data_IF_339876740575
#
_entry.id   IF_339876740575
#
_cell.length_a   1.000
_cell.length_b   1.000
_cell.length_c   1.000
_cell.angle_alpha   90.00
_cell.angle_beta   90.00
_cell.angle_gamma   90.00
#
_symmetry.space_group_name_H-M   'P 1'
#
loop_
_entity.id
_entity.type
_entity.pdbx_description
1 polymer ?
#
# COMPACT_ATOMS: atom_id res chain seq x y z
N UNK A 1 -22.20 16.55 31.06
CA UNK A 1 -21.81 15.64 29.72
C UNK A 1 -20.59 16.22 29.54
N UNK A 2 -19.76 15.45 29.81
CA UNK A 2 -18.44 16.11 29.00
C UNK A 2 -18.89 16.20 27.59
N UNK A 3 -18.38 17.46 26.52
CA UNK A 3 -18.38 17.31 25.37
C UNK A 3 -17.27 16.32 24.24
N UNK A 4 -17.46 16.21 23.32
CA UNK A 4 -16.60 14.69 22.57
C UNK A 4 -15.17 16.10 22.62
N UNK A 5 -14.43 14.74 23.25
CA UNK A 5 -12.78 14.70 23.66
C UNK A 5 -12.48 15.49 22.34
N UNK A 6 -12.25 16.71 22.19
CA UNK A 6 -11.66 16.97 20.29
C UNK A 6 -9.79 16.29 20.35
N UNK A 7 -9.94 15.70 18.72
CA UNK A 7 -8.33 15.02 18.93
C UNK A 7 -7.45 15.71 18.69
N UNK A 8 -5.79 15.89 19.51
CA UNK A 8 -5.02 16.85 19.07
C UNK A 8 -4.21 15.77 18.67
N UNK A 9 -3.52 16.37 17.64
CA UNK A 9 -2.10 15.69 16.87
C UNK A 9 -1.34 15.50 17.87
N UNK A 10 -0.49 14.60 18.33
CA UNK A 10 1.11 14.44 18.71
C UNK A 10 1.67 15.70 17.46
N UNK A 11 2.04 16.90 18.70
CA UNK A 11 2.44 18.31 17.78
C UNK A 11 4.54 17.85 17.56
N UNK A 12 5.12 16.58 17.92
CA UNK A 12 6.45 16.12 17.18
C UNK A 12 6.45 15.09 16.40
N UNK A 13 4.98 14.85 15.99
CA UNK A 13 4.51 13.53 14.92
C UNK A 13 5.70 13.42 13.71
N UNK A 14 6.16 14.64 13.20
CA UNK A 14 6.75 14.46 12.09
C UNK A 14 8.62 14.61 12.64
N UNK A 15 8.59 14.66 14.22
CA UNK A 15 10.09 14.07 14.20
C UNK A 15 11.11 12.91 14.45
N UNK A 16 10.04 11.97 14.06
CA UNK A 16 10.61 10.35 13.94
C UNK A 16 10.25 9.84 12.20
N UNK A 17 9.36 10.32 11.34
CA UNK A 17 9.55 9.82 10.39
C UNK A 17 10.25 10.55 8.93
N UNK A 18 11.14 9.46 8.78
CA UNK A 18 11.91 9.66 7.63
C UNK A 18 10.69 10.23 6.26
N UNK A 19 10.53 10.91 5.68
CA UNK A 19 9.93 11.21 4.54
C UNK A 19 11.14 11.00 3.01
N UNK A 20 10.38 10.75 2.21
CA UNK A 20 10.95 9.97 1.11
C UNK A 20 10.33 10.74 -0.14
N UNK A 21 11.34 11.44 -1.48
CA UNK A 21 11.00 11.99 -2.39
C UNK A 21 10.03 10.74 -3.13
N UNK A 22 8.92 11.45 -3.83
CA UNK A 22 7.83 10.26 -4.71
C UNK A 22 8.65 10.40 -5.79
N UNK A 23 9.73 9.79 -6.35
CA UNK A 23 10.66 9.65 -8.24
C UNK A 23 11.18 11.26 -7.99
N UNK A 24 10.62 11.97 -9.00
CA UNK A 24 10.84 13.36 -9.52
C UNK A 24 10.33 14.53 -8.97
N UNK A 25 9.23 14.13 -8.65
CA UNK A 25 7.93 15.23 -8.11
C UNK A 25 8.46 15.98 -6.78
N UNK A 26 7.57 16.93 -6.63
CA UNK A 26 7.67 17.75 -5.89
C UNK A 26 7.22 16.84 -3.97
N UNK A 27 6.28 15.74 -4.17
CA UNK A 27 5.52 15.21 -3.58
C UNK A 27 6.63 14.19 -2.19
N UNK A 28 5.89 14.25 -1.02
CA UNK A 28 7.08 13.66 -0.08
C UNK A 28 5.90 12.59 0.37
N UNK A 29 6.21 11.38 0.72
CA UNK A 29 5.59 10.25 1.42
C UNK A 29 6.47 9.86 2.75
N UNK A 30 6.12 9.16 3.66
CA UNK A 30 6.23 8.83 4.68
C UNK A 30 7.12 7.41 4.31
N UNK A 31 7.87 7.02 5.03
CA UNK A 31 9.01 5.82 4.50
C UNK A 31 7.94 4.64 5.23
N UNK A 32 7.20 4.78 5.73
CA UNK A 32 5.93 3.55 6.28
C UNK A 32 4.30 4.67 6.09
N UNK A 33 3.87 4.22 5.12
CA UNK A 33 2.08 4.13 4.48
C UNK A 33 0.66 3.50 5.93
N UNK A 34 -0.06 3.91 5.46
CA UNK A 34 -0.75 2.92 6.08
C UNK A 34 -1.78 2.64 5.34
N UNK A 35 -2.31 1.25 4.74
CA UNK A 35 -2.77 0.62 3.93
C UNK A 35 -4.25 -0.11 4.73
N UNK A 36 -5.73 1.20 3.89
CA UNK A 36 -7.07 0.72 4.81
C UNK A 36 -7.52 -0.76 3.86
N UNK A 37 -7.07 -1.38 3.72
CA UNK A 37 -7.77 -2.79 3.33
C UNK A 37 -8.00 -4.04 4.46
N UNK A 38 -8.83 -4.60 4.50
CA UNK A 38 -9.26 -5.50 5.40
C UNK A 38 -10.01 -5.33 6.74
N UNK A 39 -9.26 -4.22 7.13
CA UNK A 39 -8.69 -4.14 9.21
C UNK A 39 -9.92 -2.73 9.06
N UNK A 40 -10.59 -1.82 7.98
CA UNK A 40 -11.27 -0.79 7.78
C UNK A 40 -12.09 -0.82 7.45
N UNK A 41 -12.73 -2.29 7.26
CA UNK A 41 -14.44 -2.30 6.28
C UNK A 41 -15.55 -2.13 7.39
N UNK A 42 -16.80 -2.52 7.24
CA UNK A 42 -17.62 -2.10 8.03
C UNK A 42 -18.17 -3.49 8.85
N UNK A 43 -17.50 -4.75 8.87
CA UNK A 43 -17.46 -5.60 9.78
C UNK A 43 -16.22 -5.07 11.03
N UNK A 44 -15.53 -4.34 11.42
CA UNK A 44 -14.61 -4.06 12.27
C UNK A 44 -15.08 -3.27 13.41
N UNK A 45 -15.19 -2.76 14.26
CA UNK A 45 -15.46 -1.63 14.99
C UNK A 45 -14.69 -0.69 14.52
N UNK A 46 -15.48 0.62 14.63
CA UNK A 46 -15.02 2.01 14.16
C UNK A 46 -14.24 2.52 15.11
N UNK A 47 -14.33 2.30 16.33
CA UNK A 47 -13.57 2.83 17.38
C UNK A 47 -11.70 2.15 17.24
N UNK A 48 -11.42 1.14 16.88
CA UNK A 48 -10.55 0.03 16.54
C UNK A 48 -9.44 1.17 15.19
N UNK A 49 -10.60 0.94 14.40
CA UNK A 49 -9.93 1.76 12.96
C UNK A 49 -9.58 3.67 13.30
N UNK A 50 -10.04 4.09 14.79
CA UNK A 50 -9.95 5.34 14.41
C UNK A 50 -8.75 5.57 15.79
N UNK A 51 -8.75 4.75 16.55
CA UNK A 51 -7.36 4.16 16.92
C UNK A 51 -6.37 4.18 16.50
N UNK A 52 -6.20 3.32 15.39
CA UNK A 52 -5.09 3.58 14.95
C UNK A 52 -4.87 4.39 13.71
N UNK A 53 -5.79 4.75 13.20
CA UNK A 53 -5.93 5.96 11.80
C UNK A 53 -5.34 7.26 13.26
N UNK A 54 -5.43 7.27 14.34
CA UNK A 54 -4.97 8.45 15.53
C UNK A 54 -3.46 8.50 15.30
N UNK A 55 -3.26 7.28 15.81
CA UNK A 55 -1.67 6.77 16.10
C UNK A 55 -1.35 6.91 15.14
N UNK A 56 -1.22 6.19 13.93
CA UNK A 56 -0.50 6.52 12.61
C UNK A 56 -0.15 8.03 11.99
N UNK A 57 -1.33 8.99 12.72
CA UNK A 57 -0.93 10.40 12.72
C UNK A 57 0.09 11.19 13.09
N UNK A 58 -0.07 10.51 14.59
CA UNK A 58 0.63 10.88 15.92
C UNK A 58 2.25 10.07 15.76
N UNK A 59 2.13 9.13 14.61
CA UNK A 59 3.77 8.75 14.14
C UNK A 59 4.37 9.35 13.24
N UNK A 60 4.06 10.15 12.53
CA UNK A 60 4.06 11.02 11.42
C UNK A 60 3.48 10.20 10.00
N UNK A 61 2.70 8.89 9.89
CA UNK A 61 2.10 8.50 8.79
C UNK A 61 1.33 9.28 8.03
N UNK A 62 1.44 10.42 7.41
CA UNK A 62 0.33 11.20 6.70
C UNK A 62 -0.05 10.65 5.35
N UNK A 63 0.53 8.97 4.66
CA UNK A 63 -0.19 8.36 3.81
C UNK A 63 -0.88 7.64 4.00
N UNK A 64 -2.32 7.63 3.43
CA UNK A 64 -3.47 6.90 3.91
C UNK A 64 -4.21 6.38 2.48
N UNK A 65 -3.71 4.92 2.33
CA UNK A 65 -3.97 4.11 0.85
C UNK A 65 -5.42 3.07 1.19
N UNK A 66 -6.13 3.71 0.10
CA UNK A 66 -7.27 3.00 -0.35
C UNK A 66 -7.86 2.59 -1.36
N UNK A 67 -9.10 1.67 -1.72
CA UNK A 67 -9.36 1.63 -3.20
C UNK A 67 -11.10 1.20 -3.23
N UNK A 68 -11.36 1.69 -3.58
CA UNK A 68 -12.93 1.76 -3.97
C UNK A 68 -13.97 0.65 -3.27
N UNK A 69 -13.09 -1.02 -3.65
CA UNK A 69 -13.51 -2.23 -3.11
C UNK A 69 -13.44 -2.44 -1.98
N UNK A 70 -12.38 -1.67 -1.23
CA UNK A 70 -11.39 -2.05 -0.01
C UNK A 70 -12.51 -2.00 0.96
N UNK A 71 -12.58 -3.34 1.93
CA UNK A 71 -13.70 -3.53 3.13
C UNK A 71 -13.59 -4.66 3.34
N UNK A 72 -14.24 -5.82 3.56
CA UNK A 72 -16.29 -5.82 3.15
C UNK A 72 -17.00 -5.07 4.08
N UNK A 73 -18.16 -4.58 3.75
CA UNK A 73 -18.20 -5.11 2.14
C UNK A 73 -17.79 -3.69 1.38
N UNK A 74 -17.96 -3.57 -0.01
CA UNK A 74 -16.89 -2.80 -0.80
C UNK A 74 -17.02 -1.63 -1.07
N UNK A 75 -16.49 -0.79 -0.66
CA UNK A 75 -16.41 1.18 -0.01
C UNK A 75 -16.66 0.89 1.51
N UNK A 76 -16.52 0.23 2.39
CA UNK A 76 -17.17 0.55 3.53
C UNK A 76 -15.26 1.11 4.41
N UNK A 77 -14.56 0.70 3.63
CA UNK A 77 -12.76 1.34 4.20
C UNK A 77 -12.96 2.61 3.86
N UNK A 78 -13.87 2.95 2.65
CA UNK A 78 -13.73 4.94 1.93
C UNK A 78 -14.87 5.32 3.20
N UNK A 79 -15.75 4.57 3.41
CA UNK A 79 -16.95 5.34 4.27
C UNK A 79 -16.24 5.62 6.08
N UNK A 80 -15.45 4.36 6.26
CA UNK A 80 -15.10 4.41 7.07
C UNK A 80 -14.14 5.68 7.60
N UNK A 81 -12.72 5.92 6.60
CA UNK A 81 -12.13 7.09 6.67
C UNK A 81 -12.84 8.03 6.32
N UNK A 82 -13.71 8.21 5.47
CA UNK A 82 -14.14 9.42 5.14
C UNK A 82 -15.43 9.85 6.35
N UNK A 83 -15.51 9.01 7.67
CA UNK A 83 -15.98 9.56 8.67
C UNK A 83 -14.77 10.13 9.53
N UNK A 84 -13.68 9.58 9.90
CA UNK A 84 -12.06 10.06 10.22
C UNK A 84 -12.07 11.78 9.42
N UNK A 85 -12.05 11.54 8.41
CA UNK A 85 -11.66 12.85 7.86
C UNK A 85 -12.76 14.12 7.93
N UNK A 86 -14.00 13.42 7.88
CA UNK A 86 -15.26 14.50 9.16
C UNK A 86 -14.83 15.29 9.90
N UNK A 87 -14.17 14.33 10.75
CA UNK A 87 -14.22 14.67 12.54
C UNK A 87 -12.88 14.63 12.95
N UNK A 88 -11.73 13.74 13.22
CA UNK A 88 -10.61 13.83 13.82
C UNK A 88 -9.55 14.21 12.86
N UNK A 89 -9.39 14.41 11.88
CA UNK A 89 -8.62 14.79 11.02
C UNK A 89 -9.10 16.19 10.28
N UNK A 90 -10.06 16.68 10.25
CA UNK A 90 -10.45 17.55 9.73
C UNK A 90 -9.63 18.46 9.18
N UNK A 91 -9.31 18.92 10.72
CA UNK A 91 -8.15 20.28 10.72
C UNK A 91 -6.94 19.97 9.92
N UNK A 92 -6.62 18.54 9.62
CA UNK A 92 -5.59 18.21 8.86
C UNK A 92 -5.21 17.54 7.54
N UNK A 93 -6.64 17.78 6.86
CA UNK A 93 -6.60 17.64 5.40
C UNK A 93 -5.59 17.78 4.13
N UNK A 94 -5.02 19.27 4.80
CA UNK A 94 -3.84 19.64 4.14
C UNK A 94 -2.75 18.80 4.43
N UNK A 95 -2.56 18.21 5.03
CA UNK A 95 -1.12 17.42 5.78
C UNK A 95 -1.00 15.83 5.50
N UNK A 96 -2.31 16.10 4.99
CA UNK A 96 -2.47 14.37 4.64
C UNK A 96 -2.29 13.93 3.28
N UNK A 97 -1.36 13.13 2.34
CA UNK A 97 -1.99 12.09 1.30
C UNK A 97 -3.22 10.98 1.05
N UNK A 98 -3.84 11.18 0.48
CA UNK A 98 -5.06 10.11 0.73
C UNK A 98 -5.17 9.71 -0.85
N UNK A 99 -4.73 8.50 -1.33
CA UNK A 99 -5.05 7.98 -2.33
C UNK A 99 -6.18 6.48 -2.07
N UNK A 100 -6.80 6.45 -3.65
CA UNK A 100 -7.60 5.38 -3.63
C UNK A 100 -7.77 4.86 -5.54
N UNK A 101 -8.17 3.83 -5.70
CA UNK A 101 -8.13 3.11 -6.41
C UNK A 101 -9.13 2.52 -7.60
N UNK A 102 -9.35 2.35 -8.83
CA UNK A 102 -10.06 1.90 -9.24
C UNK A 102 -9.41 0.83 -10.39
N UNK A 103 -10.10 -0.62 -10.45
CA UNK A 103 -9.68 -1.48 -11.27
C UNK A 103 -10.24 -3.16 -11.25
N UNK A 104 -10.47 -3.94 -10.14
CA UNK A 104 -11.31 -4.95 -9.42
C UNK A 104 -12.74 -4.14 -9.17
N UNK A 105 -13.37 -5.44 -9.33
CA UNK A 105 -15.39 -5.49 -9.23
C UNK A 105 -15.58 -4.80 -7.97
N UNK A 106 -16.51 -4.11 -8.63
CA UNK A 106 -17.18 -2.90 -7.35
C UNK A 106 -18.80 -3.38 -7.59
N UNK A 107 -19.16 -3.59 -8.86
CA UNK A 107 -20.85 -3.77 -8.97
C UNK A 107 -20.95 -4.86 -10.36
N UNK A 108 -21.96 -5.62 -10.25
CA UNK A 108 -22.22 -6.48 -11.26
C UNK A 108 -22.56 -6.02 -12.45
N UNK A 109 -22.39 -6.76 -13.41
CA UNK A 109 -22.39 -6.19 -15.14
C UNK A 109 -21.07 -5.85 -15.52
N UNK A 110 -20.99 -5.03 -17.01
CA UNK A 110 -20.13 -5.22 -17.78
C UNK A 110 -19.61 -4.04 -17.51
N UNK A 111 -19.55 -3.10 -16.64
CA UNK A 111 -19.31 -1.73 -16.46
C UNK A 111 -18.38 -1.73 -14.71
N UNK A 112 -18.60 -2.59 -14.29
CA UNK A 112 -17.85 -2.58 -12.58
C UNK A 112 -16.86 -2.79 -12.69
N UNK A 113 -15.96 -3.01 -13.54
CA UNK A 113 -14.36 -3.36 -13.19
C UNK A 113 -13.65 -3.04 -14.21
N UNK A 114 -12.51 -3.49 -14.01
CA UNK A 114 -11.39 -3.12 -15.16
C UNK A 114 -11.09 -1.62 -15.63
N UNK A 115 -10.80 -1.64 -16.76
CA UNK A 115 -9.89 -0.48 -17.15
C UNK A 115 -10.89 1.07 -18.40
N UNK A 116 -11.79 0.23 -18.38
CA UNK A 116 -12.48 1.23 -19.21
C UNK A 116 -12.97 3.17 -18.36
N UNK A 117 -12.88 3.55 -19.53
CA UNK A 117 -13.11 5.30 -18.82
C UNK A 117 -14.44 5.26 -18.18
N UNK A 118 -15.13 4.61 -18.72
CA UNK A 118 -16.58 4.43 -18.18
C UNK A 118 -16.70 4.17 -16.14
N UNK A 119 -16.14 3.15 -16.55
CA UNK A 119 -15.94 2.54 -14.58
C UNK A 119 -14.83 3.02 -13.92
N UNK A 120 -14.12 3.64 -14.65
CA UNK A 120 -12.62 5.20 -14.24
C UNK A 120 -13.23 5.93 -13.16
N UNK A 121 -14.10 6.42 -13.71
CA UNK A 121 -14.22 7.77 -13.52
C UNK A 121 -15.59 7.77 -12.81
N UNK A 122 -16.22 6.96 -12.99
CA UNK A 122 -17.67 6.40 -12.17
C UNK A 122 -16.92 5.66 -10.71
N UNK A 123 -15.77 4.97 -10.37
CA UNK A 123 -15.26 4.66 -9.14
C UNK A 123 -14.95 5.90 -8.46
N UNK A 124 -14.19 6.89 -9.42
CA UNK A 124 -13.76 7.87 -8.96
C UNK A 124 -14.89 8.90 -8.08
N UNK A 125 -15.68 8.96 -8.53
CA UNK A 125 -16.70 9.91 -8.22
C UNK A 125 -17.48 9.41 -7.15
N UNK A 126 -17.78 8.00 -6.98
CA UNK A 126 -17.99 7.29 -5.92
C UNK A 126 -17.23 7.20 -4.83
N UNK A 127 -16.25 6.99 -4.50
CA UNK A 127 -14.96 6.99 -3.92
C UNK A 127 -15.06 8.78 -3.07
N UNK A 128 -15.02 9.77 -3.99
CA UNK A 128 -14.89 11.04 -3.33
C UNK A 128 -16.23 11.54 -2.44
N UNK A 129 -17.33 10.46 -2.70
CA UNK A 129 -18.75 10.64 -2.21
C UNK A 129 -19.00 10.11 -0.64
N UNK A 130 -18.09 8.52 -0.68
CA UNK A 130 -17.76 7.75 0.68
C UNK A 130 -16.44 8.35 1.12
N UNK A 131 -15.45 8.89 1.01
CA UNK A 131 -14.52 10.01 1.50
C UNK A 131 -14.94 11.36 1.80
N UNK A 132 -16.14 11.80 1.31
CA UNK A 132 -16.77 12.98 1.53
C UNK A 132 -15.53 14.12 1.28
N UNK A 133 -14.93 14.09 0.03
CA UNK A 133 -13.89 14.98 -0.29
C UNK A 133 -14.05 15.33 -1.81
N UNK A 134 -13.42 16.36 -1.80
CA UNK A 134 -13.56 17.37 -3.71
C UNK A 134 -12.59 16.44 -4.01
N UNK A 135 -11.31 16.03 -4.01
CA UNK A 135 -10.27 15.33 -4.51
C UNK A 135 -9.58 14.64 -3.55
N UNK A 136 -9.08 13.52 -4.40
CA UNK A 136 -7.91 12.82 -3.67
C UNK A 136 -6.71 13.41 -4.19
N UNK A 137 -5.46 13.02 -3.39
CA UNK A 137 -4.06 13.40 -3.59
C UNK A 137 -3.27 11.95 -4.46
N UNK A 138 -3.66 11.03 -4.62
CA UNK A 138 -3.00 9.86 -5.71
C UNK A 138 -4.89 9.56 -6.06
N UNK A 139 -4.99 9.01 -7.44
CA UNK A 139 -5.44 8.28 -8.06
C UNK A 139 -5.18 7.32 -8.88
N UNK A 140 -4.87 5.86 -8.60
CA UNK A 140 -4.74 4.85 -9.04
C UNK A 140 -5.54 3.97 -9.97
N UNK A 141 -4.70 3.75 -11.37
CA UNK A 141 -4.95 2.31 -11.92
C UNK A 141 -5.18 1.09 -11.21
N UNK A 142 -5.90 0.55 -10.53
CA UNK A 142 -5.08 -0.56 -9.28
C UNK A 142 -4.89 -1.94 -10.05
N UNK A 143 -5.14 -1.93 -11.05
CA UNK A 143 -4.40 -3.50 -12.18
C UNK A 143 -3.80 -2.95 -13.87
N UNK A 144 -3.34 -3.54 -14.67
CA UNK A 144 -3.50 -3.43 -16.06
C UNK A 144 -5.03 -3.90 -16.26
N UNK A 145 -5.61 -3.69 -17.62
CA UNK A 145 -6.43 -4.28 -18.16
C UNK A 145 -5.91 -5.14 -19.23
N UNK A 146 -6.27 -6.11 -19.60
CA UNK A 146 -5.56 -6.81 -20.74
C UNK A 146 -6.64 -6.32 -22.16
N UNK A 147 -7.49 -6.42 -22.28
CA UNK A 147 -8.71 -6.15 -22.93
C UNK A 147 -9.04 -4.75 -23.75
N UNK A 148 -8.72 -3.04 -22.48
CA UNK A 148 -9.00 -2.13 -22.73
C UNK A 148 -7.87 -1.39 -22.88
N UNK A 149 -8.16 -0.30 -24.49
CA UNK A 149 -6.67 -0.28 -24.65
C UNK A 149 -5.97 1.07 -23.71
N UNK A 150 -5.00 0.79 -23.30
CA UNK A 150 -4.13 1.93 -22.57
C UNK A 150 -4.07 3.33 -22.53
N UNK A 151 -4.48 3.54 -23.08
CA UNK A 151 -5.14 5.36 -24.11
C UNK A 151 -6.03 5.77 -23.38
N UNK A 152 -7.03 4.21 -23.10
CA UNK A 152 -8.34 4.74 -22.50
C UNK A 152 -8.18 4.73 -20.91
N UNK A 153 -7.69 4.43 -20.75
CA UNK A 153 -7.18 3.59 -18.68
C UNK A 153 -6.78 4.93 -18.39
N UNK A 154 -5.84 5.23 -19.18
CA UNK A 154 -4.32 6.63 -19.25
C UNK A 154 -5.11 7.91 -19.12
N UNK A 155 -6.00 8.00 -20.15
CA UNK A 155 -6.54 9.06 -20.46
C UNK A 155 -8.35 9.57 -19.52
N UNK A 156 -8.41 8.32 -19.27
CA UNK A 156 -9.21 8.25 -17.49
C UNK A 156 -8.27 9.17 -16.63
N UNK A 157 -7.18 8.35 -15.88
CA UNK A 157 -6.55 9.28 -14.76
C UNK A 157 -6.38 10.66 -15.18
N UNK A 158 -5.67 11.05 -16.40
CA UNK A 158 -5.43 12.14 -17.03
C UNK A 158 -6.89 12.87 -16.45
N UNK A 159 -8.09 12.53 -17.03
CA UNK A 159 -9.07 13.35 -17.23
C UNK A 159 -9.56 13.67 -15.72
N UNK A 160 -9.22 12.50 -14.54
CA UNK A 160 -9.32 12.83 -13.03
C UNK A 160 -8.47 14.24 -12.83
N UNK A 161 -7.64 14.45 -13.11
CA UNK A 161 -6.40 14.95 -12.78
C UNK A 161 -6.70 16.80 -13.69
N UNK A 162 -7.38 16.78 -14.82
CA UNK A 162 -7.84 17.83 -15.41
C UNK A 162 -9.07 18.45 -14.42
N UNK A 163 -10.10 17.30 -13.88
CA UNK A 163 -10.92 17.72 -12.98
C UNK A 163 -10.88 18.64 -12.09
N UNK A 164 -9.20 18.56 -11.70
CA UNK A 164 -9.12 18.94 -10.26
C UNK A 164 -9.91 17.82 -8.99
N UNK A 165 -10.05 16.77 -9.14
CA UNK A 165 -10.49 15.14 -8.78
C UNK A 165 -9.93 14.39 -8.22
N UNK A 166 -8.20 14.31 -8.87
CA UNK A 166 -7.45 13.99 -8.46
C UNK A 166 -6.14 14.91 -8.33
N UNK A 167 -5.27 14.71 -7.25
CA UNK A 167 -3.85 15.71 -7.90
C UNK A 167 -2.79 14.95 -9.03
N UNK A 168 -2.83 13.22 -8.80
CA UNK A 168 -1.91 12.97 -9.60
C UNK A 168 -2.44 11.51 -9.89
N UNK A 169 -1.86 10.75 -10.63
CA UNK A 169 -2.04 9.66 -11.23
C UNK A 169 -1.18 8.59 -10.69
N UNK A 170 -1.43 7.71 -10.31
CA UNK A 170 -0.93 6.35 -10.10
C UNK A 170 -1.18 5.32 -11.20
N UNK A 171 -0.44 4.18 -10.87
CA UNK A 171 -0.78 2.49 -11.39
C UNK A 171 -0.16 1.36 -10.36
N UNK A 172 -0.59 0.46 -10.59
CA UNK A 172 -0.21 -0.49 -9.52
C UNK A 172 -0.48 -1.90 -10.43
N UNK A 173 0.42 -2.76 -10.10
CA UNK A 173 0.85 -4.14 -10.35
C UNK A 173 0.57 -4.24 -12.00
N UNK A 174 1.67 -3.18 -12.76
CA UNK A 174 2.07 -3.21 -14.29
C UNK A 174 2.92 -3.65 -14.84
N UNK A 175 3.64 -4.73 -15.45
CA UNK A 175 4.74 -4.95 -15.84
C UNK A 175 5.38 -3.97 -16.18
N UNK A 176 6.99 -3.93 -16.25
CA UNK A 176 7.82 -2.82 -16.37
C UNK A 176 7.64 -2.46 -18.29
N UNK A 177 7.43 -3.11 -19.26
CA UNK A 177 7.13 -2.69 -19.98
C UNK A 177 5.84 -1.74 -20.45
N UNK A 178 5.00 -2.16 -20.01
CA UNK A 178 3.28 -1.86 -19.44
C UNK A 178 3.72 -0.08 -18.95
N UNK A 179 4.19 -0.35 -18.07
CA UNK A 179 4.84 0.50 -17.22
C UNK A 179 5.19 1.80 -17.67
N UNK A 180 6.38 1.51 -18.65
CA UNK A 180 6.45 2.85 -19.77
C UNK A 180 5.58 3.30 -20.76
N UNK A 181 4.98 1.89 -21.07
CA UNK A 181 4.13 2.86 -22.25
C UNK A 181 3.00 3.74 -21.52
N UNK A 182 2.29 3.22 -19.90
CA UNK A 182 1.46 3.91 -19.53
C UNK A 182 2.05 5.33 -19.31
N UNK A 183 3.47 5.55 -18.93
CA UNK A 183 3.87 6.75 -18.53
C UNK A 183 4.34 7.71 -19.73
N UNK A 184 4.66 7.08 -21.16
CA UNK A 184 4.93 7.82 -22.41
C UNK A 184 3.55 8.44 -22.42
N UNK A 185 2.32 7.54 -22.08
CA UNK A 185 0.96 8.09 -22.25
C UNK A 185 0.41 9.66 -21.62
N UNK A 186 0.58 9.31 -20.40
CA UNK A 186 0.29 10.22 -19.75
C UNK A 186 1.44 11.35 -19.60
N UNK A 187 2.77 11.37 -19.88
CA UNK A 187 3.67 12.15 -19.95
C UNK A 187 3.01 12.85 -21.82
N UNK A 188 2.46 12.40 -22.61
CA UNK A 188 2.05 12.90 -24.03
C UNK A 188 0.99 13.83 -23.77
N UNK A 189 -0.09 13.77 -22.44
CA UNK A 189 -1.26 14.32 -22.23
C UNK A 189 -0.95 15.55 -21.25
N UNK A 190 0.17 15.30 -20.75
CA UNK A 190 0.71 16.63 -19.56
C UNK A 190 -0.02 16.33 -18.36
N UNK A 191 0.04 14.91 -17.74
CA UNK A 191 -0.16 14.25 -16.37
C UNK A 191 0.72 13.21 -16.28
N UNK A 192 2.28 13.82 -15.71
CA UNK A 192 3.35 12.73 -15.79
C UNK A 192 2.70 11.40 -14.63
N UNK A 193 3.03 10.26 -14.73
CA UNK A 193 3.28 9.56 -13.91
C UNK A 193 3.96 9.79 -12.59
N UNK A 194 3.06 9.79 -11.41
CA UNK A 194 3.85 9.73 -9.90
C UNK A 194 4.38 9.10 -9.63
N UNK A 195 3.69 7.76 -9.49
CA UNK A 195 4.08 6.13 -8.48
C UNK A 195 3.56 5.40 -9.24
N UNK A 196 4.26 4.18 -8.80
CA UNK A 196 3.90 2.90 -9.02
C UNK A 196 3.86 2.26 -7.63
N UNK A 197 2.68 1.41 -7.65
CA UNK A 197 2.48 0.67 -6.55
C UNK A 197 2.22 -0.43 -6.82
N UNK A 198 3.32 -1.96 -6.34
CA UNK A 198 3.50 -3.38 -6.68
C UNK A 198 3.64 -3.99 -5.31
N UNK A 199 2.89 -5.30 -5.77
CA UNK A 199 3.57 -6.22 -4.62
C UNK A 199 4.83 -6.55 -4.23
N UNK A 200 5.57 -6.28 -3.30
CA UNK A 200 6.64 -6.61 -2.50
C UNK A 200 7.12 -7.02 -1.67
N UNK A 201 8.11 -8.04 -1.40
CA UNK A 201 8.58 -8.72 -0.09
C UNK A 201 9.37 -9.32 -0.58
N UNK A 202 10.21 -10.00 1.33
CA UNK A 202 11.62 -10.72 0.93
C UNK A 202 11.12 -12.52 0.32
N UNK A 203 9.71 -12.36 0.09
CA UNK A 203 9.64 -13.89 -0.20
C UNK A 203 8.37 -13.72 -2.15
N UNK A 204 8.60 -11.99 -2.64
CA UNK A 204 8.11 -11.89 -3.60
C UNK A 204 8.93 -10.87 -4.31
N UNK A 205 10.05 -10.95 -5.13
CA UNK A 205 10.86 -10.01 -5.44
C UNK A 205 11.38 -9.48 -7.08
N UNK A 206 9.90 -9.53 -7.31
CA UNK A 206 9.42 -9.70 -9.07
C UNK A 206 9.96 -8.12 -9.43
N UNK A 207 9.78 -7.13 -8.66
CA UNK A 207 9.71 -5.83 -9.02
C UNK A 207 11.42 -5.91 -9.10
N UNK A 208 12.23 -6.47 -8.63
CA UNK A 208 13.93 -6.12 -8.97
C UNK A 208 14.19 -6.48 -10.06
N UNK A 209 13.39 -7.60 -11.00
CA UNK A 209 13.94 -7.75 -11.95
C UNK A 209 13.54 -6.70 -13.43
N UNK A 210 14.11 -5.63 -13.30
CA UNK A 210 13.55 -4.66 -14.21
C UNK A 210 12.83 -3.35 -14.10
N UNK A 211 12.00 -4.08 -13.16
CA UNK A 211 10.76 -2.41 -12.64
C UNK A 211 11.04 -1.59 -11.96
N UNK A 212 12.03 -2.09 -11.45
CA UNK A 212 13.07 -0.63 -10.36
C UNK A 212 13.79 -0.27 -11.12
N UNK A 213 14.33 -0.66 -11.98
CA UNK A 213 14.97 0.18 -13.16
C UNK A 213 14.39 1.07 -14.37
N UNK A 214 13.13 0.78 -14.72
CA UNK A 214 12.21 1.39 -15.27
C UNK A 214 11.87 2.54 -14.47
N UNK A 215 11.64 2.50 -13.37
CA UNK A 215 10.96 3.50 -12.13
C UNK A 215 12.03 4.34 -12.24
N UNK A 216 13.12 4.02 -12.05
CA UNK A 216 14.35 5.18 -11.48
C UNK A 216 14.80 5.72 -12.58
N UNK A 217 15.08 5.24 -14.03
CA UNK A 217 15.12 6.10 -15.41
C UNK A 217 13.45 6.81 -15.60
N UNK A 218 12.38 6.71 -15.12
CA UNK A 218 11.19 7.37 -15.20
C UNK A 218 11.32 8.50 -14.80
N UNK A 219 12.02 8.09 -13.29
CA UNK A 219 11.92 9.07 -12.10
C UNK A 219 10.66 9.01 -11.68
N UNK A 220 9.65 7.95 -11.48
CA UNK A 220 8.42 8.19 -10.81
C UNK A 220 8.93 6.91 -9.69
N UNK A 221 7.59 7.49 -8.57
CA UNK A 221 7.92 6.60 -7.01
C UNK A 221 7.43 5.38 -7.19
N UNK A 222 8.17 4.50 -6.07
CA UNK A 222 7.75 3.01 -5.28
C UNK A 222 7.37 3.00 -4.30
N UNK A 223 5.95 2.37 -4.33
CA UNK A 223 5.56 2.22 -3.09
C UNK A 223 5.07 0.64 -2.27
N UNK A 224 5.77 -0.70 -1.98
CA UNK A 224 5.53 -1.67 -2.10
C UNK A 224 4.37 -2.11 -1.42
N UNK A 225 3.02 -2.70 -1.70
CA UNK A 225 2.45 -3.23 -1.04
C UNK A 225 2.63 -4.96 -0.22
N UNK A 226 2.14 -5.73 0.79
CA UNK A 226 2.04 -6.55 1.19
C UNK A 226 3.13 -6.95 1.83
N UNK A 227 4.28 -6.15 2.28
CA UNK A 227 6.02 -6.19 2.75
C UNK A 227 5.90 -7.29 3.86
N UNK A 228 5.15 -7.67 4.35
CA UNK A 228 5.32 -8.86 5.34
C UNK A 228 4.76 -10.37 4.37
N UNK A 229 4.33 -10.14 3.35
CA UNK A 229 4.42 -11.47 2.80
C UNK A 229 2.77 -11.79 3.32
N UNK A 230 1.91 -11.64 3.61
CA UNK A 230 0.41 -11.75 4.37
C UNK A 230 0.84 -12.31 5.59
N UNK A 231 1.57 -11.62 6.44
CA UNK A 231 1.89 -12.37 7.29
C UNK A 231 3.10 -13.36 8.20
N UNK A 232 3.53 -14.05 6.70
CA UNK A 232 4.34 -15.11 6.97
C UNK A 232 5.93 -14.12 7.66
N UNK A 233 6.19 -13.51 7.40
CA UNK A 233 7.53 -12.92 7.60
C UNK A 233 6.98 -11.80 9.34
N UNK A 234 6.02 -12.53 10.00
CA UNK A 234 5.76 -12.23 11.14
C UNK A 234 6.36 -13.25 11.82
N UNK A 235 5.80 -13.37 13.33
CA UNK A 235 5.71 -14.22 14.62
C UNK A 235 4.19 -15.12 14.35
N UNK A 236 3.33 -14.27 13.82
CA UNK A 236 2.26 -14.61 13.59
C UNK A 236 1.88 -16.73 13.83
N UNK A 237 2.83 -17.09 12.73
CA UNK A 237 2.54 -18.22 12.22
C UNK A 237 3.68 -19.20 12.92
N UNK A 238 4.60 -19.39 13.90
CA UNK A 238 5.42 -19.36 14.54
C UNK A 238 5.35 -20.65 15.05
N UNK A 239 3.85 -20.38 16.24
CA UNK A 239 3.24 -22.07 16.84
C UNK A 239 2.16 -22.78 16.12
N UNK A 240 1.74 -22.18 14.82
CA UNK A 240 0.96 -23.05 14.00
C UNK A 240 -0.20 -21.33 13.42
N UNK A 241 -1.31 -22.07 12.93
CA UNK A 241 -2.12 -20.91 12.73
C UNK A 241 -2.99 -20.57 13.23
N UNK A 242 -3.10 -19.37 13.74
CA UNK A 242 -4.20 -18.49 14.69
C UNK A 242 -5.61 -18.43 14.32
N UNK A 243 -6.36 -19.13 15.23
CA UNK A 243 -7.66 -18.33 15.07
C UNK A 243 -8.24 -17.03 14.64
N UNK A 244 -8.63 -16.87 13.10
CA UNK A 244 -8.75 -15.44 12.95
C UNK A 244 -7.89 -14.83 12.08
N UNK A 245 -6.58 -15.36 11.63
CA UNK A 245 -5.74 -15.54 10.77
C UNK A 245 -6.25 -15.32 9.45
N UNK A 246 -5.20 -14.38 8.74
CA UNK A 246 -5.63 -14.58 6.74
C UNK A 246 -5.74 -16.08 6.59
N UNK A 247 -4.67 -17.03 6.96
CA UNK A 247 -5.16 -18.67 6.67
C UNK A 247 -6.35 -19.02 7.01
N UNK A 248 -6.52 -18.59 8.49
CA UNK A 248 -7.93 -19.61 8.93
C UNK A 248 -9.05 -18.90 8.72
N UNK A 249 -9.56 -17.71 7.75
CA UNK A 249 -10.19 -16.76 7.33
C UNK A 249 -10.47 -16.96 5.38
N UNK A 250 -9.53 -17.98 4.69
CA UNK A 250 -9.35 -18.57 3.68
C UNK A 250 -9.33 -16.91 2.59
N UNK A 251 -8.74 -15.64 3.11
CA UNK A 251 -9.06 -14.41 2.43
C UNK A 251 -7.83 -14.32 1.54
N UNK A 252 -6.68 -14.28 1.93
CA UNK A 252 -5.48 -13.93 0.50
C UNK A 252 -4.24 -14.66 0.98
N UNK A 253 -4.23 -15.55 1.82
CA UNK A 253 -3.04 -16.70 1.60
C UNK A 253 -3.45 -18.23 1.98
N UNK A 254 -3.42 -19.17 0.54
CA UNK A 254 -3.80 -20.54 1.01
C UNK A 254 -2.71 -21.12 1.96
N UNK A 255 -3.73 -21.93 2.69
CA UNK A 255 -2.96 -22.82 3.53
C UNK A 255 -1.63 -23.89 2.98
N UNK A 256 -1.33 -24.19 1.71
CA UNK A 256 -0.47 -24.62 0.98
C UNK A 256 0.50 -24.03 1.13
N UNK A 257 0.71 -22.77 1.31
CA UNK A 257 2.07 -22.03 1.20
C UNK A 257 2.76 -21.84 2.41
N UNK A 258 2.39 -22.64 3.57
CA UNK A 258 2.46 -22.77 4.75
C UNK A 258 3.83 -24.45 4.47
N UNK A 259 4.21 -24.10 3.99
CA UNK A 259 4.88 -25.03 3.49
C UNK A 259 6.21 -25.10 4.06
N UNK A 260 7.12 -26.76 4.79
CA UNK A 260 8.14 -26.84 5.62
C UNK A 260 9.18 -25.80 4.93
N UNK A 261 9.28 -25.07 3.75
CA UNK A 261 10.51 -25.16 3.09
C UNK A 261 10.14 -23.53 3.75
N UNK A 262 9.28 -23.05 3.37
CA UNK A 262 8.54 -21.63 3.98
C UNK A 262 9.04 -21.64 5.60
N UNK A 263 8.29 -22.16 6.18
CA UNK A 263 8.60 -22.59 7.27
C UNK A 263 10.87 -22.52 7.84
N UNK A 264 11.15 -22.97 7.33
CA UNK A 264 12.38 -23.01 6.99
C UNK A 264 13.10 -21.83 6.77
N UNK A 265 12.96 -20.94 5.94
CA UNK A 265 13.26 -19.60 5.56
C UNK A 265 12.68 -18.60 5.90
N UNK A 266 11.52 -18.49 6.95
CA UNK A 266 11.25 -17.66 8.16
C UNK A 266 12.21 -17.75 9.36
N UNK A 267 12.21 -19.17 9.39
CA UNK A 267 13.49 -19.61 10.93
C UNK A 267 14.36 -19.09 10.58
N UNK A 268 15.45 -19.28 9.66
CA UNK A 268 16.44 -18.33 8.78
C UNK A 268 16.54 -16.99 9.02
N UNK A 269 15.75 -16.67 8.66
CA UNK A 269 15.37 -15.03 8.51
C UNK A 269 14.72 -14.63 9.92
N UNK A 270 14.97 -15.06 10.55
CA UNK A 270 14.31 -14.94 11.87
C UNK A 270 15.54 -14.78 13.32
N UNK A 271 16.66 -15.90 12.59
CA UNK A 271 17.92 -16.01 13.29
C UNK A 271 18.58 -14.51 13.21
N UNK A 272 19.04 -14.19 11.78
CA UNK A 272 19.26 -13.18 11.58
C UNK A 272 18.50 -11.44 11.99
N UNK A 273 17.37 -11.65 11.95
CA UNK A 273 16.49 -10.67 12.75
C UNK A 273 17.08 -10.54 13.91
N UNK A 274 17.03 -11.77 15.05
CA UNK A 274 17.35 -11.93 16.58
C UNK A 274 18.98 -11.25 16.73
N UNK A 275 19.82 -11.35 15.77
CA UNK A 275 20.98 -11.18 15.12
C UNK A 275 21.34 -9.55 15.46
N UNK A 276 20.41 -8.95 14.42
CA UNK A 276 20.31 -7.82 14.55
C UNK A 276 19.60 -7.16 15.60
N UNK A 277 19.12 -7.62 16.65
CA UNK A 277 18.20 -6.38 17.81
C UNK A 277 16.75 -6.56 17.41
N UNK A 278 16.61 -7.05 16.32
CA UNK A 278 15.45 -6.82 15.25
C UNK A 278 14.00 -7.39 15.45
N UNK A 279 13.22 -7.74 16.07
CA UNK A 279 11.68 -8.36 15.37
C UNK A 279 11.73 -8.76 13.64
N UNK A 280 11.14 -9.91 13.60
CA UNK A 280 11.66 -10.68 11.87
C UNK A 280 10.74 -9.16 11.43
N UNK A 281 9.50 -9.03 11.43
CA UNK A 281 8.55 -8.19 10.62
C UNK A 281 9.43 -6.60 10.76
N UNK A 282 9.67 -6.17 11.40
CA UNK A 282 10.78 -4.54 11.37
C UNK A 282 11.90 -4.56 10.68
N UNK A 283 12.70 -6.18 10.43
CA UNK A 283 13.64 -6.22 9.82
C UNK A 283 13.22 -6.66 8.09
N UNK A 284 12.13 -7.21 8.18
CA UNK A 284 11.75 -7.24 7.01
C UNK A 284 10.81 -6.01 6.30
N UNK A 285 10.33 -5.32 6.95
CA UNK A 285 9.63 -3.74 6.57
C UNK A 285 11.33 -2.82 5.88
N UNK A 286 12.45 -2.67 7.41
CA UNK A 286 13.32 -2.35 6.98
C UNK A 286 14.21 -2.71 5.59
N UNK A 287 13.92 -3.80 5.45
CA UNK A 287 14.45 -4.36 3.91
C UNK A 287 13.99 -4.22 2.52
N UNK A 288 12.40 -3.85 2.45
CA UNK A 288 12.01 -3.13 1.63
C UNK A 288 12.25 -2.05 1.55
N UNK A 289 12.72 -1.16 2.10
CA UNK A 289 12.99 0.38 2.35
C UNK A 289 14.81 0.22 2.18
N UNK A 290 15.12 -0.44 1.96
CA UNK A 290 17.02 -0.79 1.53
C UNK A 290 16.97 0.15 0.23
N UNK A 291 16.47 -0.51 -0.76
CA UNK A 291 16.74 0.69 -2.15
C UNK A 291 15.99 1.91 -2.25
N UNK A 292 17.03 2.68 -2.59
CA UNK A 292 16.70 4.34 -2.37
C UNK A 292 15.65 4.75 -3.38
N UNK A 293 15.59 3.49 -4.68
CA UNK A 293 14.22 3.72 -5.51
C UNK A 293 12.82 3.54 -4.99
N UNK A 294 12.66 2.78 -3.49
CA UNK A 294 11.41 2.68 -2.49
C UNK A 294 11.25 4.00 -1.74
N UNK A 295 9.88 4.74 -2.42
CA UNK A 295 9.59 5.63 -1.63
C UNK A 295 9.05 5.26 -0.07
N UNK A 296 7.96 4.55 -0.39
CA UNK A 296 7.25 4.23 1.17
C UNK A 296 7.00 2.47 1.00
N UNK A 297 6.94 2.07 2.01
CA UNK A 297 6.41 0.64 2.09
C UNK A 297 4.78 1.04 2.88
N UNK A 298 3.83 -0.22 2.78
CA UNK A 298 2.85 0.51 2.62
C UNK A 298 2.24 -1.10 3.85
N UNK A 299 1.82 -0.92 5.05
CA UNK A 299 1.33 -1.78 6.18
C UNK A 299 0.12 -1.41 6.21
N UNK A 300 -0.10 -2.72 6.74
CA UNK A 300 -1.59 -2.99 7.95
C UNK A 300 -1.51 -2.96 8.83
N UNK A 301 -2.16 -2.86 9.55
CA UNK A 301 -2.80 -3.22 10.83
C UNK A 301 -4.22 -3.47 11.59
N UNK A 302 -3.97 -4.29 12.38
CA UNK A 302 -5.35 -5.15 13.11
C UNK A 302 -5.39 -4.18 14.52
N UNK A 303 -4.19 -3.78 14.86
CA UNK A 303 -4.28 -2.71 16.27
C UNK A 303 -3.37 -1.43 17.00
N UNK A 304 -3.26 -1.14 17.45
CA UNK A 304 -2.60 0.44 17.68
C UNK A 304 -1.12 -0.56 18.16
N UNK A 305 -0.58 -1.29 18.51
CA UNK A 305 0.26 -2.13 18.89
C UNK A 305 0.98 -2.75 17.71
N UNK A 306 0.16 -3.16 16.94
CA UNK A 306 1.20 -4.05 15.50
C UNK A 306 1.12 -2.82 14.70
N UNK A 307 0.59 -1.54 15.17
CA UNK A 307 1.13 -0.38 13.84
C UNK A 307 2.45 0.00 14.37
N UNK A 308 2.54 0.43 15.84
CA UNK A 308 3.59 0.60 16.34
C UNK A 308 4.87 -0.29 16.24
N UNK A 309 4.74 -1.30 16.43
CA UNK A 309 5.78 -2.43 16.03
C UNK A 309 6.06 -2.35 14.45
N UNK A 310 5.38 -2.31 13.42
CA UNK A 310 5.47 -2.23 12.10
C UNK A 310 6.59 -0.87 11.67
N UNK A 311 5.91 0.25 12.96
CA UNK A 311 6.88 1.56 12.81
C UNK A 311 8.30 1.55 13.30
N UNK A 312 8.66 0.27 14.29
CA UNK A 312 9.92 0.26 14.49
C UNK A 312 11.26 -0.35 13.56
N UNK A 313 10.80 -0.55 12.46
CA UNK A 313 11.58 -0.71 11.54
C UNK A 313 12.58 0.41 10.73
N UNK A 314 11.67 1.52 11.05
CA UNK A 314 12.85 2.77 11.11
C UNK A 314 13.68 2.95 12.17
N UNK A 315 13.79 2.08 13.52
CA UNK A 315 14.68 2.27 14.18
C UNK A 315 16.26 2.01 13.62
N UNK A 316 15.95 0.58 12.98
CA UNK A 316 17.28 0.38 11.74
C UNK A 316 17.09 0.05 10.24
N UNK A 317 17.20 0.99 9.79
CA UNK A 317 17.39 1.05 8.03
C UNK A 317 18.27 0.53 7.47
N UNK A 318 19.55 0.28 8.11
CA UNK A 318 20.93 0.31 7.42
C UNK A 318 21.25 -1.52 7.64
N UNK A 319 21.64 -1.86 6.52
CA UNK A 319 22.32 -3.23 6.39
C UNK A 319 23.51 -3.61 5.98
N UNK A 320 24.50 -4.04 6.53
CA UNK A 320 26.12 -4.47 5.86
C UNK A 320 25.79 -5.65 5.21
N UNK A 321 26.45 -5.85 3.95
CA UNK A 321 26.61 -6.72 2.54
C UNK A 321 26.39 -7.86 3.29
N UNK A 322 27.12 -8.42 4.62
CA UNK A 322 27.23 -9.70 5.43
C UNK A 322 25.67 -9.76 5.36
N UNK A 323 24.91 -9.14 6.41
CA UNK A 323 23.66 -9.21 6.64
C UNK A 323 22.96 -9.07 5.31
N UNK A 324 23.12 -8.69 4.38
CA UNK A 324 22.15 -9.00 2.77
C UNK A 324 22.54 -10.17 2.17
N UNK A 325 23.76 -10.59 2.37
CA UNK A 325 24.45 -11.80 1.71
C UNK A 325 23.60 -13.24 2.44
N UNK A 326 23.17 -12.98 4.08
CA UNK A 326 22.79 -13.83 4.73
C UNK A 326 21.23 -13.79 4.49
N UNK A 327 20.47 -12.36 4.18
CA UNK A 327 19.35 -12.54 4.21
C UNK A 327 18.90 -13.07 2.81
N UNK A 328 19.80 -13.12 1.65
CA UNK A 328 18.88 -13.72 0.38
C UNK A 328 19.31 -15.20 0.02
N UNK A 329 20.17 -15.63 1.01
CA UNK A 329 20.28 -16.99 1.15
C UNK A 329 18.48 -17.81 1.20
N UNK A 330 17.79 -16.87 2.28
CA UNK A 330 15.70 -17.20 2.23
C UNK A 330 15.09 -16.33 1.80
N UNK A 331 15.66 -15.26 1.50
CA UNK A 331 14.39 -14.21 0.79
C UNK A 331 14.43 -14.29 -0.53
N UNK A 332 14.09 -15.66 -1.02
CA UNK A 332 14.03 -15.94 -2.66
C UNK A 332 12.38 -16.55 -2.86
N UNK A 333 12.19 -15.95 -4.02
CA UNK A 333 10.92 -16.45 -5.28
C UNK A 333 10.19 -17.33 -3.95
N UNK A 334 9.15 -17.15 -4.14
CA UNK A 334 8.21 -18.21 -3.06
C UNK A 334 6.63 -18.40 -3.41
N UNK A 335 6.57 -18.24 -4.79
CA UNK A 335 5.27 -18.15 -5.85
C UNK A 335 4.34 -17.75 -4.60
N UNK A 336 4.60 -16.74 -3.93
CA UNK A 336 2.96 -15.91 -2.73
C UNK A 336 2.56 -14.49 -3.97
N UNK A 337 3.19 -14.54 -4.79
CA UNK A 337 2.76 -13.37 -5.53
C UNK A 337 0.93 -13.54 -6.20
N UNK A 338 0.27 -13.55 -5.06
CA UNK A 338 -1.52 -13.30 -5.79
C UNK A 338 -1.83 -12.76 -6.45
N UNK A 339 -0.75 -11.58 -7.41
CA UNK A 339 -1.38 -10.56 -7.95
C UNK A 339 -0.52 -10.42 -9.16
N UNK A 340 0.10 -12.06 -9.66
CA UNK A 340 0.37 -12.02 -10.64
C UNK A 340 -0.01 -12.34 -12.53
N UNK A 341 -0.96 -12.56 -11.95
CA UNK A 341 -2.17 -12.51 -13.44
C UNK A 341 -1.73 -10.87 -14.01
N UNK A 342 -2.05 -9.95 -12.83
CA UNK A 342 -2.16 -8.61 -13.00
C UNK A 342 -0.58 -8.20 -13.18
N UNK A 343 0.22 -8.38 -13.10
CA UNK A 343 1.95 -8.18 -13.15
C UNK A 343 2.41 -8.72 -14.97
N UNK A 344 1.83 -9.88 -15.36
CA UNK A 344 2.08 -10.42 -16.59
C UNK A 344 1.39 -9.45 -17.73
N UNK A 345 0.58 -9.06 -17.59
CA UNK A 345 -0.02 -8.27 -18.31
C UNK A 345 0.20 -6.49 -18.94
#
# INVERSE_FOLDING_TARGET
>A
MEGPVTYLADPDRYSRMPYRRTGRSGLLLPAISLGLWNNFGGDRPYETSRAIVRRAFDLGITHFDLANNYGPPYGSAEETFGRLLATDLAPFRDELVVSTKAGYDMWPGPYGEWGSRKYVLASLDQSLRRLGLDYVDIFYSHRADPDTPLEETMGALDTAVRQGKALYAGISSYAPERTREAAAILDGLGTPLLIHQPSYSMFNRWIEDGLLDVLGELGVGCIGFSPLAQGLLTDRYSEGIPEGSRIARDLSLPADQLTEQTKAKVAGLREIANGRGQPLAAMALAWTLRDPRMTSTLVGASSVGQLEQNVRALDRLDFTVDELDAIDRYATESDINLWSESSDV
#
